data_IF_322071917198
#
_entry.id   IF_322071917198
#
_cell.length_a   1.000
_cell.length_b   1.000
_cell.length_c   1.000
_cell.angle_alpha   90.00
_cell.angle_beta   90.00
_cell.angle_gamma   90.00
#
_symmetry.space_group_name_H-M   'P 1'
#
loop_
_entity.id
_entity.type
_entity.pdbx_description
1 polymer ?
#
# COMPACT_ATOMS: atom_id res chain seq x y z
N UNK A 1 -3.00 26.91 10.35
CA UNK A 1 -2.85 26.24 9.63
C UNK A 1 -3.85 25.26 9.18
N UNK A 2 -4.46 24.66 10.12
CA UNK A 2 -5.64 23.59 9.31
C UNK A 2 -6.49 24.37 8.63
N UNK A 3 -7.73 25.27 9.29
CA UNK A 3 -8.85 25.38 8.72
C UNK A 3 -8.28 26.14 7.41
N UNK A 4 -6.83 26.76 7.17
CA UNK A 4 -6.73 27.28 5.92
C UNK A 4 -6.91 25.57 4.64
N UNK A 5 -5.79 25.20 5.41
CA UNK A 5 -5.84 23.55 4.52
C UNK A 5 -7.37 23.63 4.56
N UNK A 6 -8.09 23.21 5.21
CA UNK A 6 -9.35 22.63 4.88
C UNK A 6 -10.19 23.35 3.61
N UNK A 7 -10.17 24.91 3.50
CA UNK A 7 -10.84 25.33 2.60
C UNK A 7 -10.26 25.08 1.28
N UNK A 8 -8.90 24.83 1.32
CA UNK A 8 -7.98 25.01 0.33
C UNK A 8 -8.44 23.67 -0.61
N UNK A 9 -8.65 22.45 0.47
CA UNK A 9 -9.09 21.53 0.18
C UNK A 9 -10.64 21.17 -0.41
N UNK A 10 -11.69 21.92 -0.14
CA UNK A 10 -12.83 21.83 -0.11
C UNK A 10 -13.27 22.77 -1.45
N UNK A 11 -13.24 23.79 -1.47
CA UNK A 11 -13.20 25.07 -2.75
C UNK A 11 -12.29 24.45 -3.91
N UNK A 12 -11.11 23.41 -3.61
CA UNK A 12 -10.49 22.38 -4.92
C UNK A 12 -8.97 23.36 -5.61
N UNK A 13 -8.86 24.59 -4.22
CA UNK A 13 -7.82 25.32 -4.65
C UNK A 13 -6.57 24.69 -4.80
N UNK A 14 -6.51 23.07 -3.53
CA UNK A 14 -5.57 22.05 -4.21
C UNK A 14 -6.52 20.60 -3.93
N UNK A 15 -6.23 20.13 -5.37
CA UNK A 15 -6.41 18.57 -5.13
C UNK A 15 -6.05 17.41 -3.61
N UNK A 16 -6.95 17.24 -3.45
CA UNK A 16 -6.68 15.84 -1.83
C UNK A 16 -5.62 14.56 -2.78
N UNK A 17 -4.51 14.22 -2.02
CA UNK A 17 -3.55 13.46 -2.40
C UNK A 17 -2.85 12.23 -1.00
N UNK A 18 -3.80 12.68 -0.31
CA UNK A 18 -3.28 11.97 0.73
C UNK A 18 -3.90 10.30 1.02
N UNK A 19 -3.15 9.87 1.24
CA UNK A 19 -3.26 8.21 1.11
C UNK A 19 -3.53 7.43 2.83
N UNK A 20 -4.72 6.85 2.94
CA UNK A 20 -4.17 6.22 4.35
C UNK A 20 -3.34 5.22 5.12
N UNK A 21 -2.47 5.55 6.14
CA UNK A 21 -1.47 5.15 6.70
C UNK A 21 -1.76 3.64 7.45
N UNK A 22 -2.97 3.57 7.51
CA UNK A 22 -4.04 2.32 8.53
C UNK A 22 -5.33 1.61 7.60
N UNK A 23 -5.75 0.76 8.43
CA UNK A 23 -6.77 -0.17 7.70
C UNK A 23 -8.10 0.31 8.51
N UNK A 24 -8.80 1.22 7.74
CA UNK A 24 -10.72 1.36 8.85
C UNK A 24 -11.33 -0.20 8.54
N UNK A 25 -11.48 -0.74 9.86
CA UNK A 25 -12.38 -2.20 10.03
C UNK A 25 -13.76 -1.51 9.59
N UNK A 26 -14.97 -2.40 9.49
CA UNK A 26 -16.10 -2.37 9.53
C UNK A 26 -16.29 -2.18 10.69
N UNK A 27 -15.90 -3.05 11.59
CA UNK A 27 -16.55 -3.55 12.65
C UNK A 27 -14.95 -3.16 13.70
N UNK A 28 -15.05 -3.24 15.13
CA UNK A 28 -13.28 -3.55 15.93
C UNK A 28 -13.26 -5.51 15.63
N UNK A 29 -14.43 -6.19 15.39
CA UNK A 29 -14.00 -7.37 15.31
C UNK A 29 -13.86 -7.99 14.29
N UNK A 30 -13.09 -6.77 12.90
CA UNK A 30 -12.74 -7.12 12.06
C UNK A 30 -10.76 -7.27 12.15
N UNK A 31 -10.89 -6.48 13.15
CA UNK A 31 -9.05 -6.30 13.97
C UNK A 31 -8.63 -7.77 14.06
N UNK A 32 -7.74 -8.07 13.61
CA UNK A 32 -6.93 -9.65 13.99
C UNK A 32 -6.60 -9.62 15.57
N UNK A 33 -6.46 -8.56 16.40
CA UNK A 33 -6.09 -8.55 17.74
C UNK A 33 -7.24 -8.51 18.89
N UNK A 34 -8.51 -8.25 18.34
CA UNK A 34 -9.79 -7.50 18.52
C UNK A 34 -10.01 -8.64 19.74
N UNK A 35 -10.33 -9.89 19.25
CA UNK A 35 -10.81 -11.02 20.47
C UNK A 35 -9.93 -11.40 21.33
N UNK A 36 -8.45 -11.18 21.52
CA UNK A 36 -7.67 -11.16 22.34
C UNK A 36 -6.76 -9.85 23.34
N UNK A 37 -6.91 -8.81 23.09
CA UNK A 37 -6.60 -7.64 23.02
C UNK A 37 -7.14 -7.30 24.62
N UNK A 38 -6.18 -7.04 25.25
CA UNK A 38 -6.02 -6.30 26.88
C UNK A 38 -7.20 -7.48 27.56
N UNK A 39 -7.03 -8.78 27.06
CA UNK A 39 -7.56 -10.27 27.98
C UNK A 39 -7.00 -10.33 28.83
N UNK A 40 -5.65 -10.06 29.93
CA UNK A 40 -5.19 -10.12 30.78
C UNK A 40 -4.76 -9.11 31.57
N UNK A 41 -4.64 -8.50 32.98
CA UNK A 41 -4.56 -7.62 33.45
C UNK A 41 -2.87 -6.82 33.38
N UNK A 42 -1.86 -8.12 33.15
CA UNK A 42 -0.58 -7.89 33.31
C UNK A 42 0.09 -8.43 31.81
N UNK A 43 -0.37 -8.92 31.27
CA UNK A 43 0.20 -9.44 30.13
C UNK A 43 -0.72 -9.45 28.67
N UNK A 44 -0.06 -8.87 27.89
CA UNK A 44 -0.70 -9.03 26.00
C UNK A 44 -0.11 -9.46 25.25
N UNK A 45 -0.36 -10.64 24.66
CA UNK A 45 0.06 -11.65 23.65
C UNK A 45 -0.07 -11.49 22.35
N UNK A 46 1.05 -10.76 21.09
CA UNK A 46 0.57 -10.73 20.11
C UNK A 46 0.05 -12.19 18.91
N UNK A 47 -0.98 -12.61 19.46
CA UNK A 47 -1.65 -13.55 18.63
C UNK A 47 -1.20 -13.62 17.17
N UNK A 48 -1.38 -12.33 16.58
CA UNK A 48 -1.78 -12.36 15.18
C UNK A 48 -0.67 -11.91 14.55
N UNK A 49 0.46 -12.12 15.28
CA UNK A 49 1.66 -12.23 14.47
C UNK A 49 1.76 -11.12 13.35
N UNK A 50 2.63 -11.79 12.32
CA UNK A 50 2.38 -10.89 11.07
C UNK A 50 1.33 -9.86 10.43
N UNK A 51 0.15 -10.77 11.09
CA UNK A 51 -1.16 -9.85 10.28
C UNK A 51 -1.62 -9.16 11.21
N UNK A 52 -0.91 -7.86 11.29
CA UNK A 52 -1.30 -6.43 11.58
C UNK A 52 -1.93 -5.84 10.52
N UNK A 53 -3.07 -4.96 10.74
CA UNK A 53 -3.77 -4.13 9.87
C UNK A 53 -3.81 -4.57 8.36
N UNK A 54 -3.43 -4.32 7.59
CA UNK A 54 -4.02 -4.47 6.11
C UNK A 54 -3.31 -6.01 5.65
N UNK A 55 -2.60 -6.01 5.99
CA UNK A 55 -1.80 -7.79 6.50
C UNK A 55 -2.66 -8.72 6.69
N UNK A 56 -4.04 -8.53 7.82
CA UNK A 56 -4.19 -9.16 8.21
C UNK A 56 -5.51 -9.90 7.47
N UNK A 57 -6.24 -8.32 6.65
CA UNK A 57 -7.51 -8.03 5.55
C UNK A 57 -7.28 -8.68 4.62
N UNK A 58 -6.02 -8.06 3.83
CA UNK A 58 -6.22 -9.04 2.72
C UNK A 58 -5.65 -10.21 2.35
N UNK A 59 -4.92 -10.71 3.61
CA UNK A 59 -4.83 -12.47 3.65
C UNK A 59 -5.78 -13.45 3.94
N UNK A 60 -6.82 -12.55 4.90
CA UNK A 60 -7.88 -13.65 5.23
C UNK A 60 -8.85 -13.19 4.19
N UNK A 61 -9.30 -12.46 3.64
CA UNK A 61 -10.04 -12.05 2.39
C UNK A 61 -11.54 -11.07 3.16
N UNK A 62 -11.21 -10.47 4.42
CA UNK A 62 -11.96 -9.55 5.05
C UNK A 62 -12.14 -8.22 4.23
N UNK A 63 -13.05 -7.70 3.93
CA UNK A 63 -13.34 -6.64 3.32
C UNK A 63 -13.34 -4.86 4.79
N UNK A 64 -12.76 -4.45 3.98
CA UNK A 64 -12.74 -2.95 5.76
C UNK A 64 -13.33 -2.10 5.18
N UNK A 65 -13.73 -1.20 5.75
CA UNK A 65 -14.41 0.46 5.04
C UNK A 65 -13.62 0.94 4.38
N UNK A 66 -12.48 1.35 5.25
CA UNK A 66 -11.73 1.70 3.98
C UNK A 66 -10.22 0.94 3.91
N UNK A 67 -9.46 0.08 2.89
CA UNK A 67 -8.04 -0.71 2.77
C UNK A 67 -7.06 0.64 3.23
N UNK A 68 -5.75 -0.19 3.18
CA UNK A 68 -4.59 1.20 3.53
C UNK A 68 -4.38 1.61 2.24
N UNK A 69 -3.54 2.41 2.10
CA UNK A 69 -3.03 3.54 0.97
C UNK A 69 -4.55 3.66 0.15
N UNK A 70 -5.70 3.44 0.65
CA UNK A 70 -6.64 4.33 0.03
C UNK A 70 -6.85 5.52 -0.03
N UNK A 71 -7.04 6.83 -1.01
CA UNK A 71 -7.38 7.76 -1.01
C UNK A 71 -7.74 8.42 -2.11
N UNK A 72 -8.48 8.77 -2.31
CA UNK A 72 -9.55 9.92 -3.46
C UNK A 72 -8.61 11.31 -3.85
N UNK A 73 -8.73 11.60 -5.16
CA UNK A 73 -8.25 12.32 -6.03
C UNK A 73 -9.73 13.63 -6.97
N UNK A 74 -9.14 15.02 -6.85
CA UNK A 74 -10.16 15.70 -7.61
C UNK A 74 -9.80 15.16 -9.13
N UNK A 75 -8.71 14.33 -9.29
CA UNK A 75 -8.19 14.17 -11.07
C UNK A 75 -8.58 12.35 -10.65
N UNK A 76 -8.27 11.98 -12.10
CA UNK A 76 -8.21 10.49 -11.90
C UNK A 76 -6.53 10.25 -12.71
N UNK A 77 -6.00 8.98 -12.36
CA UNK A 77 -4.67 8.81 -12.91
C UNK A 77 -4.77 7.59 -13.66
N UNK A 78 -4.35 6.72 -14.51
CA UNK A 78 -3.86 5.58 -15.10
C UNK A 78 -2.45 5.27 -15.38
N UNK A 79 -2.32 3.82 -14.68
CA UNK A 79 -0.96 3.33 -14.75
C UNK A 79 -1.15 2.30 -15.92
N UNK A 80 0.48 2.75 -16.61
CA UNK A 80 0.82 2.13 -17.76
C UNK A 80 1.70 0.94 -17.56
N UNK A 81 2.49 0.00 -18.10
CA UNK A 81 2.45 -1.67 -18.08
C UNK A 81 4.25 -1.20 -17.21
N UNK A 82 4.27 -1.96 -16.02
CA UNK A 82 5.22 -2.24 -15.43
C UNK A 82 6.60 -2.74 -16.11
N UNK A 83 7.07 -2.28 -15.97
CA UNK A 83 8.84 -2.65 -16.60
C UNK A 83 9.85 -2.60 -15.38
N UNK A 84 10.73 -4.20 -15.25
CA UNK A 84 11.30 -4.53 -14.20
C UNK A 84 12.45 -4.61 -15.23
N UNK A 85 13.96 -4.44 -14.32
CA UNK A 85 14.80 -4.34 -15.20
C UNK A 85 15.55 -5.66 -14.97
N UNK A 86 15.61 -6.88 -14.73
CA UNK A 86 15.35 -7.78 -14.14
C UNK A 86 14.66 -8.52 -14.06
N UNK A 87 14.22 -10.35 -14.26
CA UNK A 87 13.53 -10.91 -13.65
C UNK A 87 14.00 -12.19 -12.41
N UNK A 88 15.41 -12.07 -12.46
CA UNK A 88 15.80 -13.09 -11.44
C UNK A 88 16.88 -11.89 -11.12
N UNK A 89 16.87 -12.19 -9.56
CA UNK A 89 17.87 -12.32 -8.33
C UNK A 89 18.76 -13.18 -7.79
N UNK A 90 20.08 -13.52 -8.27
CA UNK A 90 20.48 -14.36 -8.00
C UNK A 90 21.59 -14.13 -6.70
N UNK A 91 21.30 -14.64 -5.57
CA UNK A 91 22.25 -14.63 -4.56
C UNK A 91 23.79 -15.29 -4.40
N UNK A 92 24.45 -15.19 -5.70
CA UNK A 92 25.73 -15.38 -6.07
C UNK A 92 27.10 -14.71 -5.21
N UNK A 93 26.98 -13.77 -5.45
CA UNK A 93 27.93 -12.64 -5.26
C UNK A 93 27.72 -11.57 -3.93
N UNK A 94 28.63 -11.54 -2.49
CA UNK A 94 28.01 -10.64 -2.04
C UNK A 94 28.23 -9.07 -2.01
N UNK A 95 29.09 -8.74 -3.25
CA UNK A 95 29.15 -7.56 -4.21
C UNK A 95 27.66 -6.77 -4.78
N UNK A 96 26.79 -7.84 -5.15
CA UNK A 96 25.08 -7.67 -5.83
C UNK A 96 24.73 -7.28 -4.87
N UNK A 97 24.35 -5.63 -5.17
CA UNK A 97 22.92 -5.51 -3.94
C UNK A 97 21.47 -5.48 -4.26
N UNK A 98 21.48 -6.98 -4.65
CA UNK A 98 20.29 -7.72 -4.86
C UNK A 98 18.91 -6.89 -4.84
N UNK A 99 18.91 -5.70 -5.84
CA UNK A 99 17.89 -4.06 -5.81
C UNK A 99 17.69 -5.07 -7.16
N UNK A 100 15.88 -4.60 -7.13
CA UNK A 100 15.05 -4.81 -8.36
C UNK A 100 14.61 -3.55 -8.39
N UNK A 101 14.98 -2.86 -9.58
CA UNK A 101 14.07 -1.44 -10.52
C UNK A 101 12.64 -2.03 -10.66
N UNK A 102 11.85 -1.47 -10.38
CA UNK A 102 10.29 -0.92 -10.62
C UNK A 102 10.22 -0.03 -11.57
N UNK A 103 9.81 -0.08 -12.68
CA UNK A 103 9.37 1.33 -13.43
C UNK A 103 7.65 1.16 -13.72
N UNK A 104 7.07 2.16 -13.72
CA UNK A 104 5.72 2.40 -14.37
C UNK A 104 5.35 3.75 -14.62
N UNK A 105 4.71 4.11 -15.91
CA UNK A 105 4.25 5.53 -16.26
C UNK A 105 2.54 5.79 -15.53
N UNK A 106 2.83 6.39 -14.72
CA UNK A 106 1.74 7.11 -14.47
C UNK A 106 1.36 8.64 -15.11
N UNK A 107 0.02 8.58 -16.09
CA UNK A 107 -0.60 9.59 -16.40
C UNK A 107 -1.98 10.15 -15.82
N UNK A 108 -1.85 11.77 -15.31
CA UNK A 108 -3.35 12.51 -15.16
C UNK A 108 -4.30 12.62 -16.32
N UNK A 109 -4.83 12.00 -16.34
CA UNK A 109 -6.36 11.99 -17.59
C UNK A 109 -7.45 12.53 -16.94
N UNK A 110 -7.46 13.49 -15.58
CA UNK A 110 -8.42 14.26 -15.43
C UNK A 110 -8.59 15.58 -15.58
N UNK A 111 -9.59 16.89 -15.22
CA UNK A 111 -9.45 18.04 -15.60
C UNK A 111 -8.29 19.02 -14.95
N UNK A 112 -7.97 18.67 -13.72
CA UNK A 112 -6.84 19.47 -12.93
C UNK A 112 -5.24 18.58 -12.43
N UNK A 113 -4.48 19.65 -12.00
CA UNK A 113 -3.35 18.89 -11.78
C UNK A 113 -3.59 18.29 -10.21
N UNK A 114 -2.93 16.74 -10.43
CA UNK A 114 -3.03 16.37 -8.86
C UNK A 114 -1.09 16.19 -8.75
N UNK A 115 -1.42 14.69 -7.48
CA UNK A 115 -0.36 14.16 -7.00
C UNK A 115 -1.10 12.42 -6.59
N UNK A 116 0.06 11.71 -7.13
CA UNK A 116 -0.56 10.35 -7.25
C UNK A 116 0.67 9.77 -6.37
N UNK A 117 0.30 8.89 -5.58
CA UNK A 117 1.08 7.52 -4.26
C UNK A 117 1.13 6.10 -4.89
N UNK A 118 2.14 6.18 -5.99
CA UNK A 118 2.35 4.58 -6.27
C UNK A 118 2.96 3.76 -5.21
N UNK A 119 1.87 2.69 -5.23
CA UNK A 119 2.67 2.15 -4.23
C UNK A 119 2.38 0.71 -5.02
N UNK A 120 4.20 -0.30 -4.42
CA UNK A 120 4.81 -1.77 -4.84
C UNK A 120 4.37 -2.13 -3.98
N UNK A 121 3.72 -3.45 -3.95
CA UNK A 121 3.09 -4.49 -3.23
C UNK A 121 4.15 -6.08 -3.71
N UNK A 122 4.53 -6.66 -2.95
CA UNK A 122 5.45 -7.97 -2.96
C UNK A 122 4.71 -8.65 -2.84
N UNK A 123 4.02 -10.21 -3.23
CA UNK A 123 3.88 -11.31 -3.02
C UNK A 123 4.60 -12.56 -2.59
N UNK A 124 4.66 -13.36 -1.44
CA UNK A 124 5.61 -14.09 -1.10
C UNK A 124 5.26 -15.42 -2.60
N UNK A 125 6.24 -16.21 -3.10
CA UNK A 125 6.24 -17.46 -4.03
C UNK A 125 4.92 -18.13 -3.91
N UNK A 126 4.40 -18.87 -5.02
CA UNK A 126 3.93 -19.97 -4.79
C UNK A 126 4.60 -21.23 -4.09
N UNK A 127 3.93 -22.04 -2.81
CA UNK A 127 4.45 -23.12 -2.78
C UNK A 127 4.53 -24.45 -3.78
N UNK A 128 5.94 -25.15 -3.61
CA UNK A 128 5.99 -26.27 -4.73
C UNK A 128 5.32 -27.37 -3.57
N UNK A 129 4.70 -28.39 -3.85
CA UNK A 129 3.92 -29.43 -3.60
C UNK A 129 5.33 -30.17 -2.70
N UNK A 130 4.85 -30.18 -1.66
CA UNK A 130 5.97 -31.00 -0.66
C UNK A 130 6.81 -29.75 0.14
N UNK A 131 6.71 -28.09 0.17
CA UNK A 131 7.47 -27.49 0.43
C UNK A 131 6.92 -27.18 1.93
N UNK A 132 7.44 -27.12 3.58
CA UNK A 132 7.06 -26.85 4.37
C UNK A 132 7.81 -24.84 4.56
N UNK A 133 6.09 -24.32 4.69
CA UNK A 133 6.48 -22.99 4.56
C UNK A 133 6.08 -22.04 6.03
N UNK A 134 7.14 -21.04 6.20
CA UNK A 134 7.44 -20.52 6.75
C UNK A 134 6.28 -19.17 6.45
N UNK A 135 4.71 -18.66 7.50
CA UNK A 135 3.85 -17.84 7.02
C UNK A 135 4.63 -16.39 6.68
N UNK A 136 3.72 -16.17 5.60
CA UNK A 136 3.89 -14.66 5.29
C UNK A 136 2.60 -14.40 4.82
N UNK A 137 2.17 -13.25 4.99
CA UNK A 137 1.08 -12.39 4.48
C UNK A 137 1.12 -12.49 2.76
N UNK A 138 -0.36 -12.28 2.61
CA UNK A 138 -0.32 -12.24 0.98
C UNK A 138 0.14 -11.35 0.09
N UNK A 139 0.55 -10.09 0.73
CA UNK A 139 1.38 -9.07 0.11
C UNK A 139 1.65 -7.93 0.97
N UNK A 140 3.15 -7.56 0.81
CA UNK A 140 3.08 -6.85 1.60
C UNK A 140 3.82 -5.23 0.96
N UNK A 141 4.03 -3.99 1.12
CA UNK A 141 4.08 -3.20 0.86
C UNK A 141 5.72 -2.59 0.83
N UNK A 142 6.13 -2.44 -0.03
CA UNK A 142 8.05 -2.14 0.06
C UNK A 142 8.89 -0.86 -0.84
N UNK A 143 7.95 -0.30 -1.69
CA UNK A 143 8.08 1.05 -2.12
C UNK A 143 7.02 1.36 -2.26
N UNK A 144 6.95 3.45 -2.36
CA UNK A 144 5.90 4.10 -2.49
C UNK A 144 6.67 5.19 -2.99
N UNK A 145 6.31 6.08 -3.87
CA UNK A 145 6.71 7.22 -4.29
C UNK A 145 5.68 7.97 -4.76
N UNK A 146 5.55 9.62 -4.32
CA UNK A 146 4.91 10.63 -4.53
C UNK A 146 4.88 11.56 -5.21
N UNK A 147 4.24 11.51 -6.67
CA UNK A 147 4.78 12.39 -8.07
C UNK A 147 3.28 13.29 -7.96
N UNK A 148 3.75 14.45 -8.34
CA UNK A 148 2.86 15.48 -9.10
C UNK A 148 3.03 15.69 -10.32
N UNK A 149 1.77 15.19 -11.05
CA UNK A 149 1.66 15.24 -12.77
C UNK A 149 0.36 16.62 -13.07
N UNK A 150 0.93 17.49 -13.97
CA UNK A 150 0.22 18.33 -14.37
C UNK A 150 -1.14 17.70 -15.38
N UNK A 151 -2.11 18.15 -15.41
CA UNK A 151 -3.08 17.83 -15.93
C UNK A 151 -2.93 17.49 -17.53
N UNK A 152 -2.86 15.93 -18.30
CA UNK A 152 -2.89 15.64 -19.47
C UNK A 152 -1.36 14.95 -19.34
N UNK A 153 -0.49 15.51 -18.03
CA UNK A 153 0.84 14.87 -18.78
C UNK A 153 1.50 13.55 -18.13
N UNK A 154 2.40 12.75 -18.05
CA UNK A 154 2.61 11.67 -17.55
C UNK A 154 3.93 11.79 -16.67
N UNK A 155 4.41 10.79 -16.07
CA UNK A 155 5.61 10.42 -15.36
C UNK A 155 5.76 9.17 -15.63
N UNK A 156 7.31 8.71 -15.61
CA UNK A 156 7.86 7.57 -15.32
C UNK A 156 8.27 7.69 -13.87
N UNK A 157 7.68 6.65 -12.74
CA UNK A 157 7.73 6.28 -11.38
C UNK A 157 8.49 5.46 -11.34
#
# INVERSE_FOLDING_TARGET
AGGLAVADLLFGAVCPSGKLAETFPVTAADCASDAHFASHPRQLVYREGLNVGYRHFVTNGIRPLFPFGHGLSYTNFEYGELKLNKTCITISNASDPHVLSVEVEVRNCGGCDGAEVVQLYVAPPRAAPGESRVFRPARELRAFEKVRIPCGEARIV
#
